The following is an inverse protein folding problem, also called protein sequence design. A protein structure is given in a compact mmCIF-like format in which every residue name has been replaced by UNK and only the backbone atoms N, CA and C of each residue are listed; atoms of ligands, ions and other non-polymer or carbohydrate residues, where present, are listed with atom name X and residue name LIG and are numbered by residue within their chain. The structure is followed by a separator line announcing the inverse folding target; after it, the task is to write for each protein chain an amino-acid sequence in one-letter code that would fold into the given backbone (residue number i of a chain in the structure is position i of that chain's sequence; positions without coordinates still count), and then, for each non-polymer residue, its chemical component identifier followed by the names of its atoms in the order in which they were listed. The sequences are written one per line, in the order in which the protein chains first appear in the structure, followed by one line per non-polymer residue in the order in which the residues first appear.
data_IF_260342008209
#
_entry.id   IF_260342008209
#
_cell.length_a   1.000
_cell.length_b   1.000
_cell.length_c   1.000
_cell.angle_alpha   90.00
_cell.angle_beta   90.00
_cell.angle_gamma   90.00
#
_symmetry.space_group_name_H-M   'P 1'
#
loop_
_entity.id
_entity.type
_entity.pdbx_description
1 polymer ?
#
# COMPACT_ATOMS: atom_id res chain seq x y z
N UNK A 1 -7.64 -9.93 -15.92
CA UNK A 1 -7.47 -9.30 -14.87
C UNK A 1 -5.73 -8.30 -15.49
N UNK A 2 -5.76 -6.92 -14.68
CA UNK A 2 -4.64 -6.21 -15.15
C UNK A 2 -3.89 -6.31 -13.73
N UNK A 3 -2.85 -6.00 -14.59
CA UNK A 3 -1.36 -5.75 -13.71
C UNK A 3 -1.16 -4.03 -13.35
N UNK A 4 -0.54 -4.00 -11.99
CA UNK A 4 -0.15 -2.31 -12.54
C UNK A 4 1.26 -2.24 -11.25
N UNK A 5 1.83 -1.60 -11.44
CA UNK A 5 3.36 -0.94 -10.68
C UNK A 5 3.21 0.45 -10.34
N UNK A 6 3.37 1.06 -8.92
CA UNK A 6 3.71 1.66 -8.10
C UNK A 6 5.11 1.98 -7.49
N UNK A 7 5.31 3.35 -7.37
CA UNK A 7 6.54 3.33 -6.38
C UNK A 7 6.95 4.54 -5.88
N UNK A 8 7.24 4.59 -4.67
CA UNK A 8 7.38 5.93 -3.33
C UNK A 8 8.82 5.22 -3.01
N UNK A 9 9.05 6.20 -1.89
CA UNK A 9 10.53 6.06 -1.14
C UNK A 9 9.83 5.91 -0.06
N UNK A 10 10.45 5.33 1.17
CA UNK A 10 10.24 5.58 2.46
C UNK A 10 11.77 6.92 2.77
N UNK A 11 10.92 7.30 4.17
CA UNK A 11 12.10 8.53 4.64
C UNK A 11 13.54 8.14 4.92
N UNK A 12 14.31 8.81 4.63
CA UNK A 12 15.68 8.24 4.70
C UNK A 12 16.01 8.09 5.91
N UNK A 13 15.91 7.11 6.76
CA UNK A 13 15.71 6.83 7.76
C UNK A 13 15.86 5.05 8.34
N UNK A 14 16.97 4.58 9.44
CA UNK A 14 16.39 3.20 9.18
C UNK A 14 15.74 2.76 10.53
N UNK A 15 15.47 3.33 11.22
CA UNK A 15 14.30 3.19 12.18
C UNK A 15 12.76 3.39 11.25
N UNK A 16 12.92 4.41 10.33
CA UNK A 16 11.24 4.06 9.96
C UNK A 16 11.49 2.80 8.83
N UNK A 17 12.44 2.90 8.17
CA UNK A 17 12.57 1.55 7.22
C UNK A 17 12.13 0.04 8.11
N UNK A 18 12.92 -0.02 9.17
CA UNK A 18 12.40 -0.94 10.24
C UNK A 18 11.06 -1.20 10.31
N UNK A 19 10.80 -0.17 11.29
CA UNK A 19 8.96 0.52 11.61
C UNK A 19 8.01 -0.24 10.38
N UNK A 20 8.38 0.21 9.30
CA UNK A 20 7.32 -0.32 8.06
C UNK A 20 7.71 -1.73 7.74
N UNK A 21 8.58 -2.30 7.77
CA UNK A 21 8.74 -3.72 7.31
C UNK A 21 7.87 -4.66 8.64
N UNK A 22 8.46 -3.66 10.04
CA UNK A 22 7.09 -4.60 11.30
C UNK A 22 5.69 -4.52 10.60
N UNK A 23 4.95 -3.62 10.93
CA UNK A 23 4.03 -3.24 10.06
C UNK A 23 3.43 -4.03 8.98
N UNK A 24 4.48 -4.18 7.83
CA UNK A 24 3.79 -4.80 7.01
C UNK A 24 3.85 -6.44 6.83
N UNK A 25 4.10 -6.59 7.68
CA UNK A 25 4.98 -8.39 8.50
C UNK A 25 3.33 -8.84 8.73
N UNK A 26 2.98 -8.03 9.39
CA UNK A 26 1.45 -8.00 10.10
C UNK A 26 0.85 -7.27 9.50
N UNK A 27 0.28 -6.90 8.58
CA UNK A 27 -0.78 -5.71 7.66
C UNK A 27 -1.76 -5.96 8.60
N UNK A 28 -2.64 -5.36 8.90
CA UNK A 28 -3.99 -5.18 9.21
C UNK A 28 -5.53 -5.92 8.39
N UNK A 29 -6.06 -7.24 9.02
CA UNK A 29 -6.86 -8.01 8.13
C UNK A 29 -7.86 -7.04 7.77
N UNK A 30 -8.46 -6.12 8.14
CA UNK A 30 -9.29 -5.56 7.77
C UNK A 30 -8.53 -4.16 6.40
N UNK A 31 -7.68 -4.32 6.84
CA UNK A 31 -6.88 -3.35 5.68
C UNK A 31 -6.95 -4.44 4.06
N UNK A 32 -6.62 -5.82 4.34
CA UNK A 32 -6.10 -6.47 3.13
C UNK A 32 -7.80 -7.16 3.01
N UNK A 33 -8.84 -6.99 3.90
CA UNK A 33 -10.02 -7.20 3.47
C UNK A 33 -10.71 -6.33 2.50
N UNK A 34 -10.31 -5.17 3.13
CA UNK A 34 -10.77 -4.17 2.32
C UNK A 34 -9.83 -3.57 0.89
N UNK A 35 -8.86 -4.13 0.31
CA UNK A 35 -8.21 -4.17 -0.71
C UNK A 35 -8.63 -5.29 -1.91
N UNK A 36 -9.03 -6.48 -1.23
CA UNK A 36 -9.96 -6.84 -2.04
C UNK A 36 -11.40 -6.87 -2.17
N UNK A 37 -11.80 -6.46 -1.16
CA UNK A 37 -13.35 -5.32 -1.94
C UNK A 37 -13.47 -5.05 -3.21
N UNK A 38 -12.45 -3.70 -2.79
CA UNK A 38 -12.04 -2.71 -3.84
C UNK A 38 -11.52 -3.44 -5.29
N UNK A 39 -11.63 -4.91 -5.47
CA UNK A 39 -10.88 -5.89 -6.83
C UNK A 39 -9.61 -6.19 -6.72
N UNK A 40 -8.64 -5.92 -5.65
CA UNK A 40 -7.25 -6.33 -5.31
C UNK A 40 -7.40 -7.46 -5.20
N UNK A 41 -6.35 -8.53 -5.81
CA UNK A 41 -6.42 -10.04 -5.85
C UNK A 41 -5.09 -10.59 -5.15
N UNK A 42 -4.12 -9.43 -5.63
CA UNK A 42 -2.52 -9.55 -5.70
C UNK A 42 -1.76 -8.54 -5.18
N UNK A 43 -1.15 -8.24 -3.94
CA UNK A 43 -0.47 -7.09 -3.99
C UNK A 43 1.10 -7.46 -3.60
N UNK A 44 2.44 -7.20 -3.71
CA UNK A 44 3.70 -7.22 -3.58
C UNK A 44 4.47 -6.38 -3.33
N UNK A 45 5.13 -5.30 -2.10
CA UNK A 45 6.17 -4.16 -2.00
C UNK A 45 7.27 -5.04 -2.31
N UNK A 46 8.10 -4.65 -3.04
CA UNK A 46 9.73 -5.12 -2.95
C UNK A 46 10.44 -3.50 -2.40
N UNK A 47 11.81 -3.72 -1.78
CA UNK A 47 12.13 -2.45 -1.02
C UNK A 47 13.37 -2.70 -1.30
N UNK A 48 14.01 -1.46 -2.15
CA UNK A 48 15.18 -1.53 -2.10
C UNK A 48 16.32 0.19 -1.94
N UNK A 49 17.07 -0.62 -0.95
CA UNK A 49 17.24 0.89 -0.33
C UNK A 49 16.24 1.50 0.65
N UNK A 50 15.81 2.41 0.39
CA UNK A 50 14.47 3.36 0.58
C UNK A 50 13.64 3.20 0.04
N UNK A 51 13.89 2.59 -1.59
CA UNK A 51 12.59 2.34 -2.29
C UNK A 51 12.40 1.51 -2.88
N UNK A 52 10.22 1.91 -2.82
CA UNK A 52 9.41 0.78 -2.76
C UNK A 52 9.09 0.92 -4.10
N UNK A 53 8.72 -0.58 -4.74
CA UNK A 53 7.96 -1.36 -5.69
C UNK A 53 6.48 -1.90 -5.29
N UNK A 54 5.66 -1.29 -5.33
CA UNK A 54 4.47 -2.18 -5.54
C UNK A 54 3.72 -2.33 -6.40
N UNK A 55 3.58 -4.01 -6.95
CA UNK A 55 3.10 -4.68 -7.76
C UNK A 55 1.77 -5.13 -6.97
N UNK A 56 0.68 -4.71 -8.05
CA UNK A 56 -0.41 -5.70 -7.56
C UNK A 56 -1.58 -6.19 -8.94
N UNK A 57 -1.85 -7.17 -8.88
CA UNK A 57 -2.94 -7.45 -9.89
C UNK A 57 -4.45 -7.04 -9.25
N UNK A 58 -5.31 -7.04 -10.41
CA UNK A 58 -6.90 -6.73 -9.85
C UNK A 58 -7.52 -7.16 -11.08
N UNK A 59 -8.94 -7.48 -10.78
CA UNK A 59 -10.18 -8.05 -11.44
C UNK A 59 -10.58 -7.10 -12.27
N UNK A 60 -10.58 -7.03 -13.77
CA UNK A 60 -11.10 -7.00 -14.65
C UNK A 60 -12.22 -5.39 -14.54
N UNK A 61 -12.00 -4.14 -15.12
CA UNK A 61 -12.56 -3.03 -14.58
C UNK A 61 -12.13 -2.09 -13.65
N UNK A 62 -11.03 -2.91 -12.95
CA UNK A 62 -10.27 -2.45 -11.91
C UNK A 62 -9.93 -0.86 -12.29
N UNK A 63 -10.19 0.20 -11.57
CA UNK A 63 -9.39 1.34 -12.02
C UNK A 63 -8.96 2.06 -11.02
N UNK A 64 -7.49 2.20 -10.87
CA UNK A 64 -7.12 3.07 -9.63
C UNK A 64 -7.74 4.77 -9.21
N UNK A 65 -7.77 5.10 -10.48
CA UNK A 65 -8.28 6.61 -10.11
C UNK A 65 -10.13 6.44 -9.38
N UNK A 66 -10.77 5.49 -9.65
CA UNK A 66 -12.14 5.63 -9.44
C UNK A 66 -12.09 4.93 -7.71
N UNK A 67 -11.42 3.48 -7.93
CA UNK A 67 -11.56 2.61 -6.59
C UNK A 67 -10.81 2.65 -5.97
N UNK A 68 -8.94 3.17 -5.93
CA UNK A 68 -8.50 3.77 -4.80
C UNK A 68 -9.29 4.39 -3.83
N UNK A 69 -9.69 5.91 -3.87
CA UNK A 69 -10.22 6.58 -3.10
C UNK A 69 -11.49 5.88 -2.05
N UNK A 70 -11.81 5.24 -3.04
CA UNK A 70 -13.17 4.20 -1.77
C UNK A 70 -12.58 3.65 -0.49
N UNK A 71 -11.05 2.86 -0.54
CA UNK A 71 -10.23 2.22 0.13
C UNK A 71 -10.59 3.71 1.62
N UNK A 72 -10.37 4.58 1.32
CA UNK A 72 -10.68 5.43 2.81
C UNK A 72 -12.33 5.54 3.01
N UNK A 73 -12.65 4.92 2.66
CA UNK A 73 -14.49 4.54 3.58
C UNK A 73 -14.63 3.81 4.68
N UNK A 74 -13.65 3.17 4.54
CA UNK A 74 -13.33 2.34 5.98
C UNK A 74 -11.94 2.92 7.21
N UNK A 75 -12.87 3.55 8.06
CA UNK A 75 -12.02 4.00 9.51
C UNK A 75 -11.32 3.43 9.37
N UNK A 76 -10.60 1.82 9.66
CA UNK A 76 -9.42 1.30 9.98
C UNK A 76 -8.27 0.97 8.81
N UNK A 77 -9.17 1.55 7.80
CA UNK A 77 -7.84 1.72 6.68
C UNK A 77 -7.22 2.92 6.42
N UNK A 78 -8.28 4.54 7.00
CA UNK A 78 -7.51 5.65 7.04
C UNK A 78 -6.46 5.39 8.21
N UNK A 79 -6.67 4.76 8.91
CA UNK A 79 -5.41 4.84 10.25
C UNK A 79 -4.57 3.75 9.73
N UNK A 80 -4.73 3.20 8.94
CA UNK A 80 -3.59 2.49 7.80
C UNK A 80 -2.72 3.27 7.29
N UNK A 81 -3.48 3.74 6.36
CA UNK A 81 -2.88 5.41 6.12
C UNK A 81 -1.88 6.30 5.86
N UNK A 82 -2.61 6.93 7.05
CA UNK A 82 -1.91 7.91 8.01
C UNK A 82 -0.85 7.11 8.46
N UNK A 83 -0.74 6.00 9.23
CA UNK A 83 0.29 5.81 9.81
C UNK A 83 1.62 5.10 8.60
N UNK A 84 1.12 4.72 7.37
CA UNK A 84 2.10 4.68 6.20
C UNK A 84 2.43 5.81 5.86
N UNK A 85 1.84 6.31 5.71
CA UNK A 85 2.22 7.59 5.12
C UNK A 85 3.29 8.79 5.95
N UNK A 86 3.16 8.28 7.16
CA UNK A 86 3.70 9.03 8.29
C UNK A 86 5.45 8.66 7.74
N UNK A 87 5.20 7.43 7.27
CA UNK A 87 6.98 6.65 7.14
C UNK A 87 7.13 7.29 5.36
N UNK A 88 6.83 7.29 4.82
CA UNK A 88 6.54 7.52 3.07
C UNK A 88 7.12 9.18 2.59
N UNK A 89 7.84 8.73 1.47
CA UNK A 89 7.87 10.17 0.74
C UNK A 89 7.74 10.05 -0.98
N UNK A 90 7.52 10.94 -1.17
CA UNK A 90 6.99 11.07 -2.89
C UNK A 90 8.23 10.56 -3.68
N UNK A 91 8.51 9.62 -4.44
CA UNK A 91 9.73 9.76 -5.31
C UNK A 91 9.83 11.15 -6.20
N UNK A 92 10.85 11.75 -6.84
CA UNK A 92 11.53 12.87 -7.03
C UNK A 92 10.94 12.56 -8.51
#
# INVERSE_FOLDING_TARGET
MRTYGLTLLLKDDADVINRYKRHHREAWPEVIGRLKEIGITEMKIYLIGRRLFMFMEAVDGFDPTRDFPRLSELARYREWDELMSSMQERVP
#
